data_IF_931744300922
#
_entry.id   IF_931744300922
#
_cell.length_a   1.000
_cell.length_b   1.000
_cell.length_c   1.000
_cell.angle_alpha   90.00
_cell.angle_beta   90.00
_cell.angle_gamma   90.00
#
_symmetry.space_group_name_H-M   'P 1'
#
loop_
_entity.id
_entity.type
_entity.pdbx_description
1 polymer ?
#
# COMPACT_ATOMS: atom_id res chain seq x y z
N UNK A 1 39.21 1.80 -28.19
CA UNK A 1 37.75 0.71 -27.90
C UNK A 1 37.20 1.35 -26.51
N UNK A 2 35.82 1.67 -27.60
CA UNK A 2 34.78 2.73 -27.37
C UNK A 2 33.32 1.91 -27.25
N UNK A 3 33.60 1.09 -26.64
CA UNK A 3 32.24 0.14 -25.81
C UNK A 3 31.50 0.86 -24.67
N UNK A 4 30.41 1.87 -25.08
CA UNK A 4 29.76 2.04 -24.09
C UNK A 4 28.18 1.20 -24.12
N UNK A 5 27.76 0.60 -22.96
CA UNK A 5 26.60 0.18 -22.40
C UNK A 5 25.46 1.22 -22.16
N UNK A 6 24.58 1.15 -22.53
CA UNK A 6 23.43 1.92 -22.08
C UNK A 6 22.20 0.91 -21.22
N UNK A 7 22.18 1.54 -19.69
CA UNK A 7 21.14 0.69 -18.77
C UNK A 7 19.92 1.97 -18.89
N UNK A 8 18.79 1.16 -18.17
CA UNK A 8 17.71 1.75 -18.02
C UNK A 8 17.09 1.13 -16.73
N UNK A 9 16.67 2.12 -15.95
CA UNK A 9 16.27 1.64 -14.65
C UNK A 9 15.04 2.40 -14.31
N UNK A 10 13.67 1.56 -13.40
CA UNK A 10 12.67 1.99 -12.79
C UNK A 10 12.25 2.15 -11.64
N UNK A 11 12.44 3.18 -10.78
CA UNK A 11 12.68 3.62 -9.32
C UNK A 11 10.58 3.21 -8.79
N UNK A 12 10.28 2.25 -8.19
CA UNK A 12 9.38 2.35 -6.96
C UNK A 12 8.75 2.47 -6.18
N UNK A 13 8.00 3.16 -4.98
CA UNK A 13 8.23 2.66 -3.36
C UNK A 13 7.36 1.61 -3.43
N UNK A 14 7.91 1.40 -2.55
CA UNK A 14 7.53 0.04 -1.49
C UNK A 14 5.94 -0.59 -1.83
N UNK A 15 5.15 0.39 -1.56
CA UNK A 15 3.66 0.40 -1.86
C UNK A 15 3.17 -0.17 -3.12
N UNK A 16 4.41 0.00 -4.14
CA UNK A 16 4.33 -0.48 -5.72
C UNK A 16 4.29 -1.98 -5.89
N UNK A 17 4.95 -2.95 -4.67
CA UNK A 17 5.03 -4.13 -4.24
C UNK A 17 3.59 -5.00 -4.21
N UNK A 18 2.64 -4.04 -3.75
CA UNK A 18 1.11 -4.80 -3.40
C UNK A 18 0.27 -4.55 -5.12
N UNK A 19 1.21 -3.94 -6.10
CA UNK A 19 0.02 -4.12 -7.42
C UNK A 19 0.91 -5.45 -8.01
N UNK A 20 1.90 -6.27 -7.57
CA UNK A 20 2.52 -6.98 -8.17
C UNK A 20 1.91 -8.89 -8.16
N UNK A 21 0.78 -8.72 -7.35
CA UNK A 21 -0.10 -10.14 -6.90
C UNK A 21 -1.49 -9.83 -7.09
N UNK A 22 -2.05 -10.96 -7.69
CA UNK A 22 -3.92 -10.49 -7.64
C UNK A 22 -4.55 -11.29 -6.64
N UNK A 23 -5.64 -11.24 -5.44
CA UNK A 23 -5.87 -12.08 -4.63
C UNK A 23 -7.58 -12.72 -4.77
N UNK A 24 -8.18 -13.62 -4.05
CA UNK A 24 -9.41 -13.92 -3.85
C UNK A 24 -9.37 -13.82 -2.14
N UNK A 25 -10.06 -12.68 -1.38
CA UNK A 25 -9.99 -12.88 0.17
C UNK A 25 -10.91 -12.14 0.48
N UNK A 26 -11.65 -12.89 1.76
CA UNK A 26 -12.57 -12.28 2.59
C UNK A 26 -12.22 -11.18 3.67
N UNK A 27 -12.30 -10.50 4.47
CA UNK A 27 -12.22 -9.75 4.98
C UNK A 27 -13.63 -9.33 6.45
N UNK A 28 -13.81 -10.30 7.45
CA UNK A 28 -15.14 -10.14 8.40
C UNK A 28 -14.37 -9.73 9.53
N UNK A 29 -15.60 -8.52 9.94
CA UNK A 29 -15.51 -8.22 11.36
C UNK A 29 -13.78 -7.27 11.59
N UNK A 30 -13.89 -6.50 10.52
CA UNK A 30 -11.82 -5.84 10.51
C UNK A 30 -11.60 -4.05 10.23
N UNK A 31 -11.56 -3.35 10.58
CA UNK A 31 -11.32 -2.19 10.52
C UNK A 31 -10.30 -1.59 9.23
N UNK A 32 -10.09 -0.61 8.57
CA UNK A 32 -9.32 -0.24 7.79
C UNK A 32 -8.18 -0.37 7.97
N UNK A 33 -7.56 -0.27 9.55
CA UNK A 33 -6.40 0.14 9.85
C UNK A 33 -5.74 -1.46 10.05
N UNK A 34 -6.75 -2.30 10.46
CA UNK A 34 -6.36 -4.24 10.26
C UNK A 34 -6.16 -4.29 9.00
N UNK A 35 -7.15 -4.07 8.04
CA UNK A 35 -6.91 -4.95 6.61
C UNK A 35 -5.45 -4.14 6.00
N UNK A 36 -5.28 -2.53 6.15
CA UNK A 36 -4.26 -2.25 5.55
C UNK A 36 -2.53 -2.84 6.28
N UNK A 37 -2.78 -2.84 7.47
CA UNK A 37 -1.80 -3.33 8.29
C UNK A 37 -1.55 -4.86 7.29
N UNK A 38 -2.32 -5.75 7.79
CA UNK A 38 -2.51 -7.11 6.70
C UNK A 38 -1.47 -7.24 6.05
N UNK A 39 -2.52 -6.92 4.90
CA UNK A 39 -1.82 -6.35 3.19
C UNK A 39 -0.38 -5.61 2.87
N UNK A 40 -0.27 -4.34 3.51
CA UNK A 40 1.01 -3.83 3.49
C UNK A 40 2.13 -4.46 4.25
N UNK A 41 1.75 -5.40 5.39
CA UNK A 41 3.45 -6.11 5.77
C UNK A 41 3.08 -7.99 5.05
N UNK A 42 2.04 -7.64 4.66
CA UNK A 42 2.39 -9.30 3.12
C UNK A 42 3.16 -8.70 2.21
N UNK A 43 2.90 -7.36 1.99
CA UNK A 43 3.76 -7.13 0.82
C UNK A 43 5.23 -6.31 1.33
N UNK A 44 5.44 -7.06 2.32
CA UNK A 44 6.83 -6.16 2.65
C UNK A 44 7.00 -4.33 3.25
N UNK A 45 5.70 -3.95 2.84
CA UNK A 45 5.87 -2.53 3.23
C UNK A 45 5.83 -2.28 4.99
N UNK A 46 7.18 -1.87 5.44
CA UNK A 46 7.44 -1.54 6.52
C UNK A 46 7.15 -0.48 7.53
N UNK A 47 7.31 0.54 6.57
CA UNK A 47 7.56 1.92 7.35
C UNK A 47 6.46 2.59 6.67
N UNK A 48 5.19 2.63 7.49
CA UNK A 48 4.20 3.53 7.32
C UNK A 48 3.32 4.04 8.28
N UNK A 49 2.52 5.08 8.41
CA UNK A 49 2.06 6.06 9.51
C UNK A 49 0.53 6.45 9.02
N UNK A 50 -0.41 5.70 9.90
CA UNK A 50 -2.22 5.78 9.55
C UNK A 50 -2.47 7.34 10.53
N UNK A 51 -2.68 8.29 9.62
CA UNK A 51 -3.26 9.63 10.30
C UNK A 51 -4.57 10.00 9.70
N UNK A 52 -5.32 9.02 10.00
CA UNK A 52 -6.92 9.16 10.55
C UNK A 52 -7.66 10.02 11.06
N UNK A 53 -8.17 11.02 10.47
CA UNK A 53 -8.95 11.90 11.94
C UNK A 53 -9.96 11.44 12.34
N UNK A 54 -11.18 10.26 11.66
CA UNK A 54 -11.92 9.97 12.46
C UNK A 54 -12.08 8.72 12.66
N UNK A 55 -12.58 8.10 13.49
CA UNK A 55 -12.83 6.50 13.98
C UNK A 55 -13.44 5.54 12.55
N UNK A 56 -12.94 5.43 11.94
CA UNK A 56 -13.36 3.91 10.61
C UNK A 56 -13.62 2.70 11.56
N UNK A 57 -15.13 2.53 11.62
CA UNK A 57 -15.63 1.40 12.07
C UNK A 57 -15.23 0.09 11.34
N UNK A 58 -15.08 -1.19 12.22
CA UNK A 58 -15.04 -2.41 11.75
C UNK A 58 -16.16 -2.68 10.13
N UNK A 59 -15.81 -3.22 9.28
CA UNK A 59 -16.68 -3.13 8.34
C UNK A 59 -17.27 -5.16 8.53
N UNK A 60 -18.62 -5.22 8.71
CA UNK A 60 -19.06 -6.58 8.84
C UNK A 60 -18.61 -7.41 8.12
N UNK A 61 -19.14 -6.90 6.72
CA UNK A 61 -17.97 -7.80 5.24
C UNK A 61 -17.34 -6.77 4.65
N UNK A 62 -16.13 -7.29 4.02
CA UNK A 62 -15.07 -7.01 2.86
C UNK A 62 -14.43 -7.88 2.06
N UNK A 63 -14.63 -8.05 0.94
CA UNK A 63 -14.11 -8.66 -0.46
C UNK A 63 -12.86 -8.35 -1.32
N UNK A 64 -12.10 -8.39 -1.33
CA UNK A 64 -10.89 -8.41 -2.30
C UNK A 64 -11.15 -9.55 -3.46
N UNK A 65 -11.56 -9.29 -4.87
CA UNK A 65 -12.53 -10.23 -5.81
C UNK A 65 -11.60 -9.87 -6.99
N UNK A 66 -10.55 -10.97 -7.22
CA UNK A 66 -9.68 -10.70 -8.43
C UNK A 66 -8.90 -9.20 -8.73
N UNK A 67 -8.85 -8.75 -7.95
CA UNK A 67 -7.82 -7.67 -8.13
C UNK A 67 -6.73 -7.42 -7.18
N UNK A 68 -5.41 -6.46 -7.57
CA UNK A 68 -4.17 -6.68 -6.78
C UNK A 68 -4.51 -6.19 -5.69
N UNK A 69 -3.91 -6.15 -4.63
CA UNK A 69 -3.53 -5.87 -3.05
C UNK A 69 -3.85 -4.14 -3.41
N UNK A 70 -2.95 -3.51 -4.57
CA UNK A 70 -2.82 -2.01 -4.84
C UNK A 70 -3.87 -1.54 -4.90
N UNK A 71 -4.56 -2.09 -5.62
CA UNK A 71 -5.67 -1.52 -6.58
C UNK A 71 -7.15 -1.97 -5.31
N UNK A 72 -7.46 -2.81 -4.86
CA UNK A 72 -8.04 -3.37 -3.58
C UNK A 72 -7.81 -2.42 -2.20
N UNK A 73 -6.27 -2.16 -1.93
CA UNK A 73 -6.10 -1.19 -1.08
C UNK A 73 -6.48 0.34 -1.31
N UNK A 74 -6.52 0.70 -2.38
CA UNK A 74 -6.86 2.17 -3.31
C UNK A 74 -7.94 2.54 -2.82
N UNK A 75 -8.77 1.42 -3.78
CA UNK A 75 -10.38 1.50 -3.32
C UNK A 75 -10.84 1.76 -2.11
N UNK A 76 -10.62 0.99 -1.15
CA UNK A 76 -11.24 0.67 0.38
C UNK A 76 -10.30 1.87 0.75
N UNK A 77 -9.62 2.48 0.73
CA UNK A 77 -8.95 3.86 1.15
C UNK A 77 -9.79 5.12 0.93
N UNK A 78 -10.22 5.11 -0.47
CA UNK A 78 -10.88 6.21 -1.33
C UNK A 78 -12.27 6.12 -0.60
N UNK A 79 -13.15 4.84 -0.43
CA UNK A 79 -14.55 4.26 0.03
C UNK A 79 -14.54 5.20 1.52
N UNK A 80 -13.31 5.60 2.66
CA UNK A 80 -13.05 5.63 3.65
C UNK A 80 -12.82 7.23 3.40
N UNK A 81 -12.23 8.59 2.21
CA UNK A 81 -11.94 9.37 2.21
C UNK A 81 -10.52 9.66 2.61
N UNK A 82 -9.49 8.20 2.63
CA UNK A 82 -8.53 8.26 2.88
C UNK A 82 -7.53 8.31 1.66
N UNK A 83 -6.62 9.66 1.41
CA UNK A 83 -5.24 9.63 0.92
C UNK A 83 -4.41 9.43 1.41
N UNK A 84 -3.09 9.32 0.35
CA UNK A 84 -1.77 7.99 0.99
C UNK A 84 -0.99 9.27 0.29
N UNK A 85 0.05 9.58 0.45
CA UNK A 85 1.83 9.77 -0.03
C UNK A 85 2.62 9.00 0.41
N UNK A 86 3.71 9.35 -0.01
CA UNK A 86 4.90 8.90 0.35
C UNK A 86 6.00 10.06 0.89
N UNK A 87 6.46 9.66 2.01
CA UNK A 87 7.18 11.18 2.51
C UNK A 87 8.98 10.03 2.50
N UNK A 88 9.74 11.17 1.80
CA UNK A 88 11.06 10.71 1.78
C UNK A 88 12.25 11.65 2.74
N UNK A 89 12.98 10.53 3.20
CA UNK A 89 13.61 11.66 4.26
C UNK A 89 14.82 11.95 3.93
N UNK A 90 15.06 13.16 3.95
CA UNK A 90 16.35 14.12 2.65
C UNK A 90 17.19 13.36 2.45
N UNK A 91 17.90 12.98 3.89
CA UNK A 91 19.31 12.25 3.72
C UNK A 91 19.12 10.73 4.01
N UNK A 92 18.38 10.04 4.69
CA UNK A 92 18.16 9.06 4.28
C UNK A 92 17.24 7.91 3.93
N UNK A 93 17.43 6.77 3.33
CA UNK A 93 16.83 5.74 2.69
C UNK A 93 15.86 5.61 2.56
N UNK A 94 15.24 6.39 4.46
CA UNK A 94 13.62 5.59 4.49
C UNK A 94 12.70 6.60 3.80
N UNK A 95 11.75 5.71 3.59
CA UNK A 95 10.65 6.26 2.82
C UNK A 95 9.61 5.46 3.92
N UNK A 96 8.48 6.21 4.26
CA UNK A 96 7.05 6.25 5.04
C UNK A 96 6.16 6.63 4.22
N UNK A 97 5.48 5.57 4.52
CA UNK A 97 3.55 5.73 3.38
C UNK A 97 2.92 6.01 4.78
N UNK A 98 2.27 7.53 4.16
CA UNK A 98 1.68 8.53 4.75
C UNK A 98 0.10 8.13 4.52
N UNK A 99 -0.50 7.30 5.16
CA UNK A 99 -2.31 6.97 4.85
C UNK A 99 -2.70 8.15 5.91
#
# INVERSE_FOLDING_TARGET
NGWQMRYHLRIQPPLWRCGLRQNFRIFQQQDIRTISATLLNENGVTGWTPLFYEAHPAREFCVQYGESDLAFLSRLWAEEGIFFFDRCAGDSAAQTLTL
#
